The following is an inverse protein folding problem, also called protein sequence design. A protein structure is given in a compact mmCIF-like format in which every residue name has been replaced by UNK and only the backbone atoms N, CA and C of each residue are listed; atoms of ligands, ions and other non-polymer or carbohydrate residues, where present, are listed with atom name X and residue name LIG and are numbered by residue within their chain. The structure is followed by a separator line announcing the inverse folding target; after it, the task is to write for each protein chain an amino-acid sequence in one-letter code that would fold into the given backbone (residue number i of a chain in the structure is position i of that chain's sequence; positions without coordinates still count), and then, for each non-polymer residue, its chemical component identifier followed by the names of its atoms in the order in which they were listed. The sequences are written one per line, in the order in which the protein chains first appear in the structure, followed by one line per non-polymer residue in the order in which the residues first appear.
data_IF_179589137255
#
_entry.id   IF_179589137255
#
_cell.length_a   1.000
_cell.length_b   1.000
_cell.length_c   1.000
_cell.angle_alpha   90.00
_cell.angle_beta   90.00
_cell.angle_gamma   90.00
#
_symmetry.space_group_name_H-M   'P 1'
#
loop_
_entity.id
_entity.type
_entity.pdbx_description
1 polymer ?
#
# COMPACT_ATOMS: atom_id res chain seq x y z
N UNK A 1 -4.58 4.97 -35.69
CA UNK A 1 -5.42 5.45 -34.60
C UNK A 1 -4.53 4.95 -33.35
N UNK A 2 -4.40 5.57 -32.49
CA UNK A 2 -3.85 5.40 -31.21
C UNK A 2 -4.35 3.95 -30.30
N UNK A 3 -6.09 3.90 -30.89
CA UNK A 3 -6.41 3.34 -29.94
C UNK A 3 -6.28 1.57 -30.49
N UNK A 4 -5.64 0.41 -29.86
CA UNK A 4 -5.53 -0.55 -30.15
C UNK A 4 -7.27 -1.46 -29.61
N UNK A 5 -7.61 -1.83 -30.64
CA UNK A 5 -9.07 -2.59 -30.88
C UNK A 5 -9.40 -3.42 -29.61
N UNK A 6 -8.57 -4.16 -28.80
CA UNK A 6 -8.94 -5.07 -28.11
C UNK A 6 -8.38 -4.80 -26.74
N UNK A 7 -8.12 -3.63 -26.86
CA UNK A 7 -6.93 -2.98 -25.27
C UNK A 7 -7.82 -3.71 -23.74
N UNK A 8 -9.32 -3.81 -23.98
CA UNK A 8 -10.07 -4.04 -22.92
C UNK A 8 -10.18 -5.28 -22.49
N UNK A 9 -9.89 -6.52 -23.51
CA UNK A 9 -9.33 -7.52 -23.58
C UNK A 9 -8.62 -7.81 -23.02
N UNK A 10 -7.43 -7.64 -23.66
CA UNK A 10 -5.88 -7.58 -23.13
C UNK A 10 -5.72 -7.11 -21.37
N UNK A 11 -6.48 -6.29 -21.49
CA UNK A 11 -6.30 -5.35 -19.31
C UNK A 11 -6.77 -6.63 -19.06
N UNK A 12 -8.52 -7.25 -19.71
CA UNK A 12 -8.78 -7.90 -18.71
C UNK A 12 -7.64 -9.45 -19.04
N UNK A 13 -7.08 -10.15 -19.52
CA UNK A 13 -6.28 -10.89 -20.07
C UNK A 13 -5.20 -10.88 -18.86
N UNK A 14 -4.45 -9.66 -18.96
CA UNK A 14 -3.28 -9.11 -17.82
C UNK A 14 -3.72 -8.63 -16.66
N UNK A 15 -4.88 -8.88 -16.35
CA UNK A 15 -5.31 -8.88 -15.16
C UNK A 15 -5.58 -7.65 -14.30
N UNK A 16 -5.31 -6.43 -15.34
CA UNK A 16 -5.68 -5.04 -15.35
C UNK A 16 -7.30 -4.71 -14.97
N UNK A 17 -8.06 -5.71 -14.50
CA UNK A 17 -9.46 -5.72 -14.19
C UNK A 17 -10.36 -4.53 -13.27
N UNK A 18 -9.51 -3.36 -13.39
CA UNK A 18 -9.82 -2.15 -12.58
C UNK A 18 -9.52 -0.91 -14.31
N UNK A 19 -9.20 -1.34 -14.87
CA UNK A 19 -8.94 -0.46 -16.48
C UNK A 19 -10.19 0.07 -16.51
N UNK A 20 -11.41 0.52 -16.21
CA UNK A 20 -13.05 0.87 -16.19
C UNK A 20 -13.55 1.58 -14.62
N UNK A 21 -13.18 2.31 -14.27
CA UNK A 21 -13.34 2.59 -12.48
C UNK A 21 -14.88 3.55 -12.80
N UNK A 22 -16.11 3.31 -11.81
CA UNK A 22 -16.79 3.99 -11.94
C UNK A 22 -17.61 4.83 -12.87
N UNK A 23 -17.61 3.45 -14.02
CA UNK A 23 -17.93 4.11 -15.20
C UNK A 23 -17.05 5.11 -16.53
N UNK A 24 -16.19 5.50 -15.89
CA UNK A 24 -14.94 6.35 -16.71
C UNK A 24 -13.81 5.31 -17.06
N UNK A 25 -13.20 5.81 -18.24
CA UNK A 25 -11.84 4.81 -18.85
C UNK A 25 -10.91 5.48 -17.18
N UNK A 26 -9.88 4.61 -17.26
CA UNK A 26 -8.91 5.06 -15.94
C UNK A 26 -7.84 5.12 -16.61
N UNK A 27 -7.79 4.42 -17.60
CA UNK A 27 -6.61 4.60 -19.02
C UNK A 27 -7.09 4.94 -20.13
N UNK A 28 -6.26 5.99 -20.80
CA UNK A 28 -6.69 6.65 -22.09
C UNK A 28 -5.47 6.22 -23.00
N UNK A 29 -5.75 5.54 -24.24
CA UNK A 29 -4.68 5.59 -25.47
C UNK A 29 -4.82 7.01 -26.33
N UNK A 30 -5.67 7.98 -26.45
CA UNK A 30 -5.89 8.30 -27.17
C UNK A 30 -4.56 9.76 -27.43
N UNK A 31 -3.87 10.18 -26.02
CA UNK A 31 -2.41 10.59 -26.24
C UNK A 31 -1.20 10.11 -25.06
N UNK A 32 -0.49 10.45 -25.41
CA UNK A 32 1.18 10.00 -24.71
C UNK A 32 2.11 10.89 -24.36
N UNK A 33 2.42 11.62 -23.17
CA UNK A 33 3.43 12.14 -23.45
C UNK A 33 5.04 11.63 -23.91
N UNK A 34 5.81 12.89 -24.89
CA UNK A 34 6.97 12.32 -24.71
C UNK A 34 8.13 13.32 -24.03
N UNK A 35 8.88 12.42 -23.59
CA UNK A 35 10.02 13.20 -23.16
C UNK A 35 11.13 13.55 -23.86
N UNK A 36 12.43 14.49 -23.87
CA UNK A 36 13.70 14.46 -24.44
C UNK A 36 14.24 13.63 -23.42
N UNK A 37 15.66 12.61 -23.91
CA UNK A 37 16.44 12.11 -23.02
C UNK A 37 17.14 12.96 -22.09
N UNK A 38 17.14 14.38 -22.22
CA UNK A 38 17.79 15.67 -20.99
C UNK A 38 16.07 15.53 -20.14
N UNK A 39 15.02 15.49 -20.59
CA UNK A 39 14.41 15.81 -19.95
C UNK A 39 14.42 14.99 -18.84
N UNK A 40 14.22 13.48 -19.33
CA UNK A 40 14.21 12.22 -18.06
C UNK A 40 15.82 12.20 -17.40
N UNK A 41 16.86 11.99 -17.91
CA UNK A 41 17.87 12.46 -17.10
C UNK A 41 17.71 13.35 -16.04
N UNK A 42 17.45 14.80 -16.34
CA UNK A 42 16.93 15.90 -15.43
C UNK A 42 15.78 15.40 -14.28
N UNK A 43 15.02 14.34 -14.28
CA UNK A 43 13.86 13.81 -13.45
C UNK A 43 14.37 12.98 -12.56
N UNK A 44 15.52 12.17 -13.36
CA UNK A 44 16.36 11.13 -12.62
C UNK A 44 16.77 11.89 -11.20
N UNK A 45 17.65 12.95 -12.01
CA UNK A 45 18.47 13.46 -10.68
C UNK A 45 17.86 13.82 -9.78
N UNK A 46 16.98 15.08 -10.30
CA UNK A 46 16.38 15.39 -9.18
C UNK A 46 14.76 14.73 -8.52
N UNK A 47 14.64 13.53 -8.70
CA UNK A 47 13.80 12.73 -7.78
C UNK A 47 14.95 12.26 -6.95
N UNK A 48 16.10 11.98 -7.51
CA UNK A 48 17.15 11.02 -6.50
C UNK A 48 17.36 12.20 -5.12
N UNK A 49 17.52 13.42 -5.54
CA UNK A 49 17.78 14.59 -4.40
C UNK A 49 16.77 14.68 -4.18
N UNK A 50 15.86 14.78 -4.41
CA UNK A 50 14.32 15.07 -3.41
C UNK A 50 14.25 13.81 -1.91
N UNK A 51 14.30 12.96 -2.90
CA UNK A 51 14.33 10.65 -2.10
C UNK A 51 15.34 11.32 -0.90
N UNK A 52 16.47 11.74 -1.20
CA UNK A 52 17.85 12.18 -0.12
C UNK A 52 17.30 13.59 0.71
N UNK A 53 16.62 14.35 0.79
CA UNK A 53 15.91 15.28 1.28
C UNK A 53 14.65 14.80 2.11
N UNK A 54 13.59 14.12 1.79
CA UNK A 54 12.66 13.57 2.66
C UNK A 54 13.33 12.34 3.75
N UNK A 55 14.68 11.80 3.28
CA UNK A 55 15.30 11.07 4.51
C UNK A 55 15.88 12.28 5.25
N UNK A 56 16.43 13.15 4.83
CA UNK A 56 16.60 13.73 6.23
C UNK A 56 15.24 14.75 7.01
N UNK A 57 14.57 14.79 6.06
CA UNK A 57 12.97 15.62 7.31
C UNK A 57 12.43 13.90 8.33
N UNK A 58 12.71 13.19 7.72
CA UNK A 58 12.41 11.96 8.82
C UNK A 58 13.60 11.90 9.56
N UNK A 59 14.66 11.64 9.61
CA UNK A 59 15.90 11.88 10.73
C UNK A 59 15.51 13.19 11.61
N UNK A 60 15.08 14.44 11.04
CA UNK A 60 14.81 15.71 12.04
C UNK A 60 13.61 15.62 12.76
N UNK A 61 12.78 14.73 11.82
CA UNK A 61 11.05 14.15 12.67
C UNK A 61 11.36 13.36 13.93
N UNK A 62 11.89 12.41 13.60
CA UNK A 62 12.36 11.50 14.76
C UNK A 62 12.93 11.81 15.81
N UNK A 63 13.81 12.63 15.59
CA UNK A 63 14.97 13.43 16.69
C UNK A 63 14.38 14.15 17.51
N UNK A 64 12.66 14.44 17.36
CA UNK A 64 12.51 15.51 17.94
C UNK A 64 11.09 14.91 18.53
N UNK A 65 10.23 14.85 19.72
CA UNK A 65 9.17 14.63 20.35
C UNK A 65 8.03 15.82 19.73
N UNK A 66 8.57 17.23 20.05
CA UNK A 66 7.72 18.17 19.11
C UNK A 66 7.09 17.99 17.94
N UNK A 67 8.03 17.78 17.07
CA UNK A 67 7.85 17.40 15.57
C UNK A 67 7.34 15.77 15.28
N UNK A 68 7.39 14.86 15.91
CA UNK A 68 6.56 13.55 16.04
C UNK A 68 5.10 13.88 16.34
N UNK A 69 4.96 15.13 17.36
CA UNK A 69 3.71 15.09 17.60
C UNK A 69 2.75 16.44 16.61
N UNK A 70 3.63 17.27 16.02
CA UNK A 70 3.08 17.74 14.76
C UNK A 70 2.71 17.36 13.97
N UNK A 71 3.47 15.68 13.49
CA UNK A 71 3.55 14.83 12.31
C UNK A 71 1.72 13.85 12.63
N UNK A 72 1.40 14.33 14.07
CA UNK A 72 0.13 13.44 14.46
C UNK A 72 0.30 11.64 14.91
N UNK A 73 1.95 11.51 14.95
CA UNK A 73 2.17 10.43 15.22
C UNK A 73 1.99 10.18 16.64
N UNK A 74 0.75 8.84 17.30
CA UNK A 74 0.75 8.78 18.18
C UNK A 74 1.91 8.39 19.45
N UNK A 75 1.62 8.93 20.08
CA UNK A 75 3.18 9.05 21.39
C UNK A 75 3.29 7.45 21.95
N UNK A 76 2.21 6.74 21.95
CA UNK A 76 2.93 5.38 22.22
C UNK A 76 3.82 4.57 21.21
N UNK A 77 3.32 4.91 19.72
CA UNK A 77 4.61 4.03 18.72
C UNK A 77 5.97 4.80 18.77
N UNK A 78 6.44 6.06 19.25
CA UNK A 78 6.98 7.06 19.12
C UNK A 78 8.29 6.02 18.85
N UNK A 79 8.69 5.56 20.01
CA UNK A 79 9.67 4.24 20.07
C UNK A 79 9.81 3.47 19.17
N UNK A 80 8.99 2.83 18.57
CA UNK A 80 8.78 2.14 17.68
C UNK A 80 9.66 2.56 16.24
N UNK A 81 8.40 3.39 16.17
CA UNK A 81 9.31 4.54 15.05
C UNK A 81 10.51 5.01 14.55
N UNK A 82 11.01 5.30 15.76
CA UNK A 82 12.22 5.28 15.91
C UNK A 82 13.53 4.24 15.56
N UNK A 83 13.22 3.50 16.61
CA UNK A 83 13.79 1.87 16.32
C UNK A 83 13.95 1.47 15.13
N UNK A 84 12.84 1.37 13.97
CA UNK A 84 12.58 1.54 12.97
C UNK A 84 13.78 1.95 12.05
N UNK A 85 13.49 3.60 12.30
CA UNK A 85 14.43 4.01 11.58
C UNK A 85 15.91 3.58 11.94
N UNK A 86 16.47 3.55 13.27
CA UNK A 86 18.06 3.20 13.38
C UNK A 86 18.68 1.87 13.14
N UNK A 87 17.13 1.17 13.18
CA UNK A 87 17.84 0.09 12.42
C UNK A 87 17.46 -0.69 11.12
N UNK A 88 17.44 0.97 9.91
CA UNK A 88 17.62 1.01 8.59
C UNK A 88 16.40 -0.35 8.29
N UNK A 89 14.94 -0.24 9.01
CA UNK A 89 14.50 -1.52 7.99
C UNK A 89 13.97 -0.69 6.46
N UNK A 90 13.92 -2.16 5.50
CA UNK A 90 13.63 -1.79 4.68
C UNK A 90 13.09 -0.88 3.93
N UNK A 91 12.87 -0.43 2.93
CA UNK A 91 11.94 -0.01 2.34
C UNK A 91 12.01 -0.19 0.34
N UNK A 92 10.57 -0.54 -0.16
CA UNK A 92 10.81 -1.55 -1.26
C UNK A 92 10.54 -0.27 -2.13
N UNK A 93 9.61 0.78 -2.26
CA UNK A 93 9.26 1.83 -3.58
C UNK A 93 8.54 3.37 -2.75
N UNK A 94 8.51 4.23 -3.60
CA UNK A 94 7.56 5.46 -3.84
C UNK A 94 7.51 6.19 -4.33
N UNK A 95 5.66 6.77 -4.76
CA UNK A 95 5.84 7.90 -5.62
C UNK A 95 5.83 9.04 -5.37
N UNK A 96 7.01 9.44 -6.59
CA UNK A 96 7.10 11.52 -5.77
C UNK A 96 6.01 11.91 -6.84
N UNK A 97 5.22 12.75 -6.53
CA UNK A 97 4.45 13.23 -7.01
C UNK A 97 5.11 14.82 -7.85
N UNK A 98 5.66 15.28 -8.97
CA UNK A 98 6.12 16.67 -9.30
C UNK A 98 5.02 17.15 -10.49
N UNK A 99 5.13 18.43 -10.15
CA UNK A 99 4.50 19.77 -10.80
C UNK A 99 5.92 20.03 -11.77
N UNK A 100 5.72 20.11 -12.86
CA UNK A 100 6.64 20.46 -14.12
C UNK A 100 5.91 20.99 -15.45
N UNK A 101 6.57 21.55 -15.94
CA UNK A 101 6.19 21.81 -17.40
C UNK A 101 6.97 21.70 -18.50
N UNK A 102 7.73 20.93 -18.15
CA UNK A 102 9.23 20.27 -19.16
C UNK A 102 10.62 21.10 -19.20
N UNK A 103 10.29 22.44 -18.37
CA UNK A 103 11.33 24.03 -18.57
C UNK A 103 11.66 23.98 -16.63
N UNK A 104 12.80 23.88 -16.37
CA UNK A 104 13.14 25.07 -15.49
C UNK A 104 13.50 23.77 -14.19
N UNK A 105 13.43 23.67 -13.41
CA UNK A 105 12.90 22.96 -12.11
C UNK A 105 11.77 22.32 -11.62
N UNK A 106 11.63 20.88 -11.81
CA UNK A 106 10.56 20.10 -10.99
C UNK A 106 10.19 20.42 -9.27
N UNK A 107 8.93 20.86 -8.92
CA UNK A 107 8.64 20.86 -8.20
C UNK A 107 8.14 19.60 -7.04
N UNK A 108 8.79 19.45 -5.99
CA UNK A 108 7.81 17.96 -5.13
C UNK A 108 6.32 18.58 -4.62
N UNK A 109 5.07 17.84 -4.80
CA UNK A 109 3.98 18.26 -4.59
C UNK A 109 3.94 17.07 -3.45
N UNK A 110 4.01 15.88 -3.06
CA UNK A 110 3.87 14.90 -2.39
C UNK A 110 5.00 14.20 -2.74
N UNK A 111 5.59 13.03 -1.43
CA UNK A 111 6.27 12.02 -1.62
C UNK A 111 5.18 10.78 -0.55
N UNK A 112 4.26 10.31 -1.80
CA UNK A 112 4.11 8.77 -1.49
C UNK A 112 4.25 7.59 -0.77
N UNK A 113 4.95 7.44 0.05
CA UNK A 113 6.07 6.31 0.48
C UNK A 113 5.56 5.21 1.17
N UNK A 114 4.16 5.68 1.79
CA UNK A 114 3.79 4.31 2.45
C UNK A 114 2.50 3.38 1.76
N UNK A 115 2.03 3.83 0.64
CA UNK A 115 1.26 3.19 -0.35
C UNK A 115 1.16 3.92 -1.46
N UNK A 116 1.65 3.72 -2.43
CA UNK A 116 2.02 4.60 -3.66
C UNK A 116 1.04 3.36 -4.83
N UNK A 117 -0.03 4.08 -5.49
CA UNK A 117 -0.68 3.54 -6.19
C UNK A 117 0.08 3.83 -7.51
N UNK A 118 -0.92 2.87 -8.28
CA UNK A 118 -0.51 2.90 -10.13
C UNK A 118 0.77 2.37 -10.65
N UNK A 119 1.17 1.80 -10.03
CA UNK A 119 2.57 0.66 -10.08
C UNK A 119 2.57 -0.18 -11.32
N UNK A 120 1.14 -0.93 -10.98
CA UNK A 120 1.43 -2.08 -11.83
C UNK A 120 0.86 -1.15 -13.22
N UNK A 121 0.10 -0.06 -13.36
CA UNK A 121 0.38 0.91 -14.86
C UNK A 121 1.38 1.25 -15.61
N UNK A 122 2.02 1.82 -14.18
CA UNK A 122 3.54 2.56 -14.89
C UNK A 122 4.43 1.46 -15.18
N UNK A 123 4.69 0.27 -14.80
CA UNK A 123 5.97 -0.53 -15.10
C UNK A 123 5.74 -1.94 -16.05
N UNK A 124 4.16 -2.18 -16.02
CA UNK A 124 3.80 -3.11 -17.01
C UNK A 124 2.86 -2.97 -17.96
N UNK A 125 1.76 -2.01 -17.35
CA UNK A 125 0.89 -1.78 -18.81
C UNK A 125 0.62 -0.95 -19.84
N UNK A 126 1.92 0.08 -19.28
CA UNK A 126 3.03 0.86 -20.52
C UNK A 126 3.49 0.60 -21.21
N UNK A 127 4.49 -0.62 -21.03
CA UNK A 127 5.10 -1.47 -21.80
C UNK A 127 4.23 -1.72 -22.69
N UNK A 128 3.20 -2.88 -22.47
CA UNK A 128 2.41 -3.34 -23.30
C UNK A 128 1.82 -2.47 -24.34
N UNK A 129 1.15 -0.92 -23.93
CA UNK A 129 0.90 -0.18 -25.37
C UNK A 129 2.40 0.15 -25.75
N UNK A 130 3.46 0.38 -25.34
CA UNK A 130 4.29 1.14 -26.15
C UNK A 130 4.75 -0.35 -27.17
N UNK A 131 4.96 -1.40 -26.83
CA UNK A 131 4.96 -2.37 -27.67
C UNK A 131 4.07 -3.01 -28.96
N UNK A 132 3.01 -2.86 -28.50
CA UNK A 132 2.22 -2.95 -29.75
C UNK A 132 1.86 -1.62 -29.79
N UNK A 133 2.02 -0.57 -30.00
CA UNK A 133 1.95 0.88 -30.81
C UNK A 133 3.66 0.83 -31.90
N UNK A 134 4.49 -0.02 -31.42
CA UNK A 134 5.79 -0.23 -32.22
C UNK A 134 5.41 -1.46 -33.16
N UNK A 135 5.06 -2.39 -32.67
CA UNK A 135 4.40 -3.47 -33.90
C UNK A 135 3.25 -2.82 -34.91
N UNK A 136 2.65 -1.92 -34.44
CA UNK A 136 1.32 -1.24 -35.11
C UNK A 136 2.43 -0.30 -36.23
N UNK A 137 3.62 0.02 -36.17
CA UNK A 137 3.99 1.17 -36.82
C UNK A 137 3.94 2.37 -36.10
N UNK A 138 2.67 2.73 -34.99
CA UNK A 138 2.42 4.12 -34.67
C UNK A 138 3.72 4.87 -34.08
N UNK A 139 4.48 4.01 -33.85
CA UNK A 139 5.89 4.83 -33.18
C UNK A 139 7.21 4.79 -33.90
N UNK A 140 7.67 5.68 -33.73
CA UNK A 140 8.98 5.82 -34.38
C UNK A 140 9.63 4.66 -33.96
N UNK A 141 11.32 4.18 -34.53
CA UNK A 141 12.14 3.18 -34.58
C UNK A 141 13.19 3.86 -33.39
N UNK A 142 12.97 3.00 -32.51
CA UNK A 142 13.64 3.16 -30.98
C UNK A 142 12.95 4.07 -30.03
N UNK A 143 11.64 4.05 -30.40
CA UNK A 143 10.86 4.80 -28.79
C UNK A 143 10.77 3.70 -27.93
N UNK A 144 10.83 4.37 -26.64
CA UNK A 144 11.32 3.51 -25.23
C UNK A 144 10.41 4.17 -24.26
N UNK A 145 10.17 3.29 -23.33
CA UNK A 145 9.55 3.69 -21.78
C UNK A 145 10.67 4.49 -21.04
N UNK A 146 10.26 5.46 -20.32
CA UNK A 146 11.17 6.32 -19.11
C UNK A 146 11.95 5.73 -18.57
N UNK A 147 10.96 4.60 -17.88
CA UNK A 147 11.12 4.09 -16.44
C UNK A 147 11.30 2.32 -16.68
N UNK A 148 12.43 2.15 -15.46
CA UNK A 148 12.39 0.58 -15.45
C UNK A 148 12.12 0.27 -13.90
N UNK A 149 10.67 0.27 -14.12
CA UNK A 149 10.41 -0.14 -12.16
C UNK A 149 9.79 -1.88 -12.21
N UNK A 150 10.03 -2.19 -13.28
CA UNK A 150 9.61 -3.70 -13.07
C UNK A 150 10.93 -4.33 -13.01
N UNK A 151 12.15 -4.37 -13.67
CA UNK A 151 13.61 -4.59 -13.12
C UNK A 151 13.94 -4.30 -11.98
N UNK A 152 13.63 -2.70 -11.66
CA UNK A 152 13.94 -2.40 -10.42
C UNK A 152 13.53 -3.17 -9.03
N UNK A 153 11.95 -3.51 -9.22
CA UNK A 153 11.55 -3.90 -8.25
C UNK A 153 11.71 -5.37 -7.90
N UNK A 154 11.98 -6.14 -9.11
CA UNK A 154 12.76 -7.80 -8.81
C UNK A 154 14.06 -7.55 -8.49
N UNK A 155 14.70 -6.61 -8.71
CA UNK A 155 16.02 -6.74 -8.27
C UNK A 155 15.97 -6.32 -6.73
N UNK A 156 15.24 -5.09 -6.97
CA UNK A 156 14.77 -5.05 -5.13
C UNK A 156 14.34 -5.89 -4.49
N UNK A 157 13.74 -6.70 -4.33
CA UNK A 157 13.49 -8.46 -4.11
C UNK A 157 14.48 -8.97 -4.03
N UNK A 158 15.43 -9.46 -4.80
CA UNK A 158 16.60 -10.33 -4.68
C UNK A 158 17.66 -9.47 -3.57
N UNK A 159 17.79 -8.26 -3.25
CA UNK A 159 18.63 -7.91 -2.19
C UNK A 159 18.39 -7.74 -1.14
N UNK A 160 16.83 -7.89 -0.92
CA UNK A 160 16.31 -7.46 0.36
C UNK A 160 16.48 -9.14 0.94
N UNK A 161 16.32 -10.15 -0.14
CA UNK A 161 15.99 -11.47 0.36
C UNK A 161 17.04 -11.61 0.95
N UNK A 162 18.57 -11.33 0.17
CA UNK A 162 19.88 -11.69 0.56
C UNK A 162 20.09 -10.95 1.62
N UNK A 163 19.63 -9.64 1.84
CA UNK A 163 20.28 -9.45 2.70
C UNK A 163 19.67 -9.67 4.09
N UNK A 164 18.62 -10.10 4.19
CA UNK A 164 17.37 -10.56 5.60
C UNK A 164 17.09 -11.75 5.75
N UNK A 165 17.62 -12.78 4.57
CA UNK A 165 17.33 -14.06 4.70
C UNK A 165 16.15 -14.63 4.67
N UNK A 166 15.16 -13.94 4.25
CA UNK A 166 13.42 -14.71 3.84
C UNK A 166 13.51 -15.39 3.33
N UNK A 167 12.83 -16.54 3.12
CA UNK A 167 12.14 -17.63 2.06
C UNK A 167 10.87 -17.49 1.65
N UNK A 168 10.34 -16.87 2.61
CA UNK A 168 8.32 -16.93 2.40
C UNK A 168 8.35 -15.56 2.27
N UNK A 169 7.59 -14.40 1.70
CA UNK A 169 6.87 -13.47 1.95
C UNK A 169 5.68 -13.48 1.89
N UNK A 170 5.00 -13.06 2.59
CA UNK A 170 3.59 -13.11 2.92
C UNK A 170 3.13 -11.53 2.21
N UNK A 171 2.09 -11.51 1.46
CA UNK A 171 1.47 -9.77 1.10
C UNK A 171 -0.06 -9.93 1.18
N UNK A 172 -0.81 -8.64 1.46
CA UNK A 172 -2.09 -8.50 1.86
C UNK A 172 -2.33 -7.35 1.80
N UNK A 173 -3.54 -7.59 1.12
CA UNK A 173 -4.45 -6.04 0.93
C UNK A 173 -5.56 -5.87 1.25
N UNK A 174 -7.09 -5.01 1.59
CA UNK A 174 -8.30 -5.29 1.84
C UNK A 174 -8.78 -5.74 0.79
N UNK A 175 -9.56 -6.44 0.98
CA UNK A 175 -10.65 -7.34 0.45
C UNK A 175 -11.67 -6.65 -0.55
N UNK A 176 -12.31 -5.34 -0.30
CA UNK A 176 -12.79 -4.66 -0.83
C UNK A 176 -12.21 -3.68 -2.19
N UNK A 177 -10.96 -3.72 -2.17
CA UNK A 177 -10.00 -2.70 -3.71
C UNK A 177 -9.52 -3.75 -4.42
N UNK A 178 -10.16 -3.87 -5.18
CA UNK A 178 -9.43 -4.54 -6.63
C UNK A 178 -7.93 -4.04 -7.41
N UNK A 179 -8.39 -2.75 -7.06
CA UNK A 179 -7.03 -1.93 -7.43
C UNK A 179 -5.51 -2.88 -6.50
N UNK A 180 -5.82 -2.34 -5.25
CA UNK A 180 -4.90 -2.95 -4.56
C UNK A 180 -4.83 -4.66 -4.29
N UNK A 181 -5.41 -5.46 -5.29
CA UNK A 181 -5.09 -6.75 -5.27
C UNK A 181 -4.38 -7.01 -6.34
N UNK A 182 -5.25 -6.15 -7.18
CA UNK A 182 -3.68 -6.35 -8.63
C UNK A 182 -2.51 -5.25 -8.67
N UNK A 183 -2.19 -4.41 -7.74
CA UNK A 183 -1.21 -4.11 -6.63
C UNK A 183 0.07 -5.16 -6.47
N UNK A 184 -1.16 -6.06 -5.75
CA UNK A 184 -0.57 -7.14 -5.09
C UNK A 184 0.14 -7.91 -5.42
N UNK A 185 -0.60 -8.66 -6.49
CA UNK A 185 -0.73 -9.96 -7.78
C UNK A 185 0.93 -9.36 -8.68
N UNK A 186 0.67 -8.01 -8.93
CA UNK A 186 2.19 -7.49 -9.70
C UNK A 186 3.63 -8.05 -8.67
N UNK A 187 3.11 -7.49 -7.55
CA UNK A 187 4.19 -7.46 -6.65
C UNK A 187 4.60 -9.04 -6.23
N UNK A 188 3.58 -9.81 -6.01
CA UNK A 188 3.87 -11.16 -6.49
C UNK A 188 4.64 -11.78 -7.12
N UNK A 189 4.45 -11.59 -8.31
CA UNK A 189 4.73 -11.78 -9.72
C UNK A 189 6.23 -11.59 -9.77
N UNK A 190 6.60 -10.09 -9.21
CA UNK A 190 7.95 -9.31 -9.15
C UNK A 190 8.92 -10.46 -8.28
N UNK A 191 8.37 -10.39 -7.10
CA UNK A 191 9.06 -11.71 -5.78
C UNK A 191 9.13 -13.06 -6.33
N UNK A 192 8.17 -13.40 -6.62
CA UNK A 192 8.49 -15.11 -7.62
C UNK A 192 9.82 -14.96 -9.04
N UNK A 193 9.87 -13.61 -9.70
CA UNK A 193 10.65 -13.77 -10.62
C UNK A 193 12.50 -13.62 -9.83
N UNK A 194 12.63 -13.21 -9.21
CA UNK A 194 13.47 -12.52 -7.51
C UNK A 194 14.02 -14.05 -7.18
N UNK A 195 12.54 -14.90 -7.16
CA UNK A 195 13.40 -16.22 -6.91
C UNK A 195 12.69 -16.25 -4.82
N UNK A 196 11.48 -15.58 -4.89
CA UNK A 196 11.05 -15.07 -3.62
C UNK A 196 10.32 -16.06 -3.32
N UNK A 197 9.52 -17.10 -2.99
CA UNK A 197 8.44 -17.54 -2.84
C UNK A 197 7.17 -16.66 -1.93
N UNK A 198 6.05 -16.73 -2.49
CA UNK A 198 5.00 -15.45 -1.85
C UNK A 198 3.70 -16.65 -1.36
N UNK A 199 2.59 -16.00 -0.39
CA UNK A 199 1.95 -16.26 0.15
C UNK A 199 0.41 -14.98 0.45
N UNK A 200 -0.35 -15.23 -0.25
CA UNK A 200 -1.54 -13.90 -0.04
C UNK A 200 -2.37 -14.35 0.62
N UNK A 201 -2.52 -13.55 1.96
CA UNK A 201 -4.17 -13.37 2.40
C UNK A 201 -4.82 -11.74 2.23
N UNK A 202 -6.01 -11.84 2.99
CA UNK A 202 -6.66 -10.75 3.18
C UNK A 202 -6.51 -10.43 4.67
N UNK A 203 -6.22 -8.68 4.63
CA UNK A 203 -5.63 -8.28 6.16
C UNK A 203 -6.51 -9.04 7.16
N UNK A 204 -7.88 -8.92 7.04
CA UNK A 204 -8.70 -9.54 8.08
C UNK A 204 -8.82 -10.89 8.34
N UNK A 205 -8.44 -12.03 7.32
CA UNK A 205 -7.60 -13.43 7.42
C UNK A 205 -6.47 -13.57 8.22
N UNK A 206 -5.62 -12.37 8.42
CA UNK A 206 -4.63 -12.60 9.53
C UNK A 206 -5.15 -12.95 10.62
N UNK A 207 -4.61 -14.44 11.60
CA UNK A 207 -5.07 -14.65 12.63
C UNK A 207 -4.31 -14.61 13.76
N UNK A 208 -4.35 -14.96 14.81
CA UNK A 208 -3.55 -14.57 16.36
C UNK A 208 -3.19 -16.44 16.75
N UNK A 209 -2.42 -16.74 16.79
CA UNK A 209 -1.62 -18.07 17.27
C UNK A 209 -2.00 -17.50 19.10
N UNK A 210 -1.23 -18.87 19.44
CA UNK A 210 -2.00 -18.84 20.82
C UNK A 210 -0.77 -18.06 21.81
N UNK A 211 -0.05 -17.92 20.98
CA UNK A 211 1.36 -16.68 21.85
C UNK A 211 1.16 -15.45 21.23
N UNK A 212 0.13 -15.34 20.85
CA UNK A 212 0.16 -13.88 20.28
C UNK A 212 1.12 -13.70 18.98
N UNK A 213 1.68 -14.50 18.44
CA UNK A 213 1.77 -14.51 16.79
C UNK A 213 0.87 -13.97 15.94
N UNK A 214 1.15 -13.50 14.78
CA UNK A 214 0.25 -13.35 13.78
C UNK A 214 0.63 -14.72 12.77
N UNK A 215 -0.70 -15.16 12.17
CA UNK A 215 -0.45 -16.48 11.54
C UNK A 215 -1.34 -16.47 10.46
N UNK A 216 -0.89 -17.21 9.21
CA UNK A 216 -1.96 -17.38 7.99
C UNK A 216 -3.13 -18.17 8.09
N UNK A 217 -3.31 -18.39 7.18
CA UNK A 217 -4.82 -19.28 6.50
C UNK A 217 -4.36 -20.95 7.43
N UNK A 218 -3.40 -20.97 7.21
CA UNK A 218 -2.73 -22.72 7.39
C UNK A 218 -2.31 -22.56 8.76
N UNK A 219 -2.60 -21.40 9.55
CA UNK A 219 -1.83 -21.56 11.43
C UNK A 219 -0.07 -21.33 11.37
N UNK A 220 0.49 -20.85 10.06
CA UNK A 220 1.76 -20.72 9.46
C UNK A 220 2.17 -19.38 10.69
N UNK A 221 3.12 -19.15 10.95
CA UNK A 221 3.73 -18.31 11.27
C UNK A 221 3.97 -16.89 10.53
N UNK A 222 3.32 -15.60 10.17
CA UNK A 222 3.94 -14.87 9.53
C UNK A 222 5.30 -13.65 9.81
N UNK A 223 6.34 -14.30 9.04
CA UNK A 223 7.26 -13.37 9.85
C UNK A 223 7.57 -12.37 9.06
N UNK A 224 7.30 -12.42 7.76
CA UNK A 224 7.37 -10.73 7.02
C UNK A 224 6.29 -10.85 5.50
N UNK A 225 6.17 -9.45 6.30
CA UNK A 225 4.33 -9.12 5.19
C UNK A 225 4.88 -7.70 4.81
N UNK A 226 4.67 -7.78 3.15
CA UNK A 226 4.02 -6.74 2.74
C UNK A 226 2.54 -6.04 2.61
N UNK A 227 2.48 -5.11 2.82
CA UNK A 227 1.23 -4.71 3.03
C UNK A 227 0.62 -3.59 1.58
N UNK A 228 -0.49 -3.79 0.86
CA UNK A 228 -0.73 -2.02 0.11
C UNK A 228 -1.49 -1.23 0.85
N UNK A 229 -2.27 -1.79 2.10
CA UNK A 229 -3.17 -0.92 2.84
C UNK A 229 -2.18 0.69 3.57
N UNK A 230 -3.09 1.57 3.93
CA UNK A 230 -2.42 2.65 4.48
C UNK A 230 -2.20 2.49 5.81
N UNK A 231 -0.96 3.12 6.85
CA UNK A 231 -0.99 2.79 7.89
C UNK A 231 -2.41 3.14 9.02
N UNK A 232 -3.29 3.72 8.48
CA UNK A 232 -4.31 4.33 9.30
C UNK A 232 -5.58 3.44 8.72
N UNK A 233 -5.54 2.81 7.82
CA UNK A 233 -7.10 1.96 7.24
C UNK A 233 -7.07 0.21 7.89
N UNK A 234 -5.88 0.18 8.50
CA UNK A 234 -6.50 -1.30 9.45
C UNK A 234 -6.11 -1.12 10.80
N UNK A 235 -7.01 -0.24 11.28
CA UNK A 235 -7.37 -0.49 12.88
C UNK A 235 -8.03 -2.08 12.98
N UNK A 236 -7.50 -3.14 12.98
CA UNK A 236 -7.47 -4.03 13.27
C UNK A 236 -8.35 -3.64 14.92
N UNK A 237 -9.51 -4.00 15.40
CA UNK A 237 -9.49 -3.53 16.96
C UNK A 237 -9.07 -4.73 17.53
N UNK A 238 -7.49 -4.73 17.67
CA UNK A 238 -7.17 -6.15 18.78
C UNK A 238 -7.27 -4.96 19.88
N UNK A 239 -8.24 -5.38 20.98
CA UNK A 239 -8.27 -5.19 22.52
C UNK A 239 -7.20 -4.85 23.13
N UNK A 240 -7.26 -3.53 23.56
CA UNK A 240 -6.11 -3.36 24.66
C UNK A 240 -5.91 -4.78 25.83
N UNK A 241 -4.82 -3.95 26.30
CA UNK A 241 -4.17 -5.47 27.28
C UNK A 241 -4.90 -5.38 28.41
N UNK A 242 -4.62 -6.22 29.19
CA UNK A 242 -4.85 -6.89 30.52
C UNK A 242 -5.17 -5.59 31.53
N UNK A 243 -6.26 -5.07 31.76
CA UNK A 243 -6.53 -4.13 32.84
C UNK A 243 -7.26 -5.22 34.08
N UNK A 244 -6.54 -5.84 34.97
CA UNK A 244 -6.90 -6.19 36.31
C UNK A 244 -8.15 -5.49 36.77
N UNK A 245 -9.28 -5.12 36.77
CA UNK A 245 -10.13 -4.65 37.75
C UNK A 245 -10.82 -5.34 38.52
N UNK A 246 -11.15 -5.04 39.74
CA UNK A 246 -11.54 -6.58 40.88
C UNK A 246 -12.83 -6.76 40.59
N UNK A 247 -13.58 -6.19 40.01
CA UNK A 247 -14.99 -5.93 39.69
C UNK A 247 -15.98 -7.21 39.77
N UNK A 248 -15.28 -8.09 39.06
CA UNK A 248 -15.93 -9.98 38.59
C UNK A 248 -15.35 -10.72 39.59
N UNK A 249 -15.24 -10.36 41.34
CA UNK A 249 -14.92 -11.98 41.97
C UNK A 249 -16.71 -11.75 42.56
N UNK A 250 -16.96 -12.54 42.09
CA UNK A 250 -18.43 -13.38 42.71
C UNK A 250 -19.50 -13.79 41.77
N UNK A 251 -19.85 -14.43 40.63
CA UNK A 251 -20.01 -15.27 40.08
C UNK A 251 -19.70 -16.65 39.26
N UNK A 252 -19.91 -18.01 40.06
CA UNK A 252 -19.56 -19.24 39.79
C UNK A 252 -21.18 -19.65 39.40
N UNK A 253 -20.95 -20.10 38.00
CA UNK A 253 -21.96 -20.94 37.29
C UNK A 253 -21.76 -22.21 36.96
N UNK A 254 -22.20 -23.19 36.75
CA UNK A 254 -21.97 -24.97 36.18
C UNK A 254 -22.71 -24.44 34.47
N UNK A 255 -22.14 -25.12 33.90
CA UNK A 255 -22.73 -25.38 32.45
C UNK A 255 -22.23 -24.35 31.34
N UNK A 256 -21.50 -25.33 30.37
CA UNK A 256 -21.41 -24.68 29.07
C UNK A 256 -21.06 -23.21 28.57
N UNK A 257 -19.93 -23.50 27.74
CA UNK A 257 -19.13 -21.97 27.23
C UNK A 257 -19.88 -21.71 26.15
N UNK A 258 -20.03 -20.26 26.61
CA UNK A 258 -21.27 -19.08 25.55
C UNK A 258 -19.77 -18.93 24.75
N UNK A 259 -20.48 -18.37 23.37
CA UNK A 259 -20.19 -17.42 22.29
C UNK A 259 -19.79 -16.37 22.57
N UNK A 260 -18.47 -15.70 21.96
CA UNK A 260 -18.14 -14.42 22.16
C UNK A 260 -19.31 -13.36 22.17
N UNK A 261 -20.16 -13.67 21.06
CA UNK A 261 -21.25 -12.80 20.63
C UNK A 261 -22.54 -12.85 22.14
N UNK A 262 -22.54 -13.74 22.58
CA UNK A 262 -23.77 -13.96 23.67
C UNK A 262 -23.06 -13.68 24.89
N UNK A 263 -22.12 -13.19 25.10
CA UNK A 263 -21.27 -12.36 26.23
C UNK A 263 -21.48 -10.89 26.34
N UNK A 264 -21.32 -10.67 24.65
CA UNK A 264 -21.56 -9.14 24.34
C UNK A 264 -22.96 -8.72 24.43
N UNK A 265 -23.92 -9.95 24.12
CA UNK A 265 -25.59 -9.43 24.48
C UNK A 265 -26.13 -9.04 25.67
N UNK A 266 -25.77 -9.53 26.22
CA UNK A 266 -26.16 -9.55 28.33
C UNK A 266 -25.20 -8.06 28.70
N UNK A 267 -24.62 -8.00 27.74
CA UNK A 267 -23.65 -6.31 28.62
C UNK A 267 -24.31 -4.95 27.82
N UNK A 268 -24.98 -5.02 27.09
CA UNK A 268 -25.22 -3.60 26.18
C UNK A 268 -26.99 -3.56 26.00
N UNK A 269 -27.77 -4.59 26.38
CA UNK A 269 -29.49 -4.18 26.96
C UNK A 269 -29.72 -4.17 25.44
N UNK A 270 -29.26 -3.70 24.40
CA UNK A 270 -30.39 -2.84 22.67
C UNK A 270 -29.23 -3.64 21.85
N UNK A 271 -29.22 -4.04 20.89
CA UNK A 271 -28.99 -4.92 19.56
C UNK A 271 -29.70 -5.19 18.33
N UNK A 272 -30.12 -4.23 17.32
CA UNK A 272 -30.84 -4.69 16.17
C UNK A 272 -30.42 -5.77 15.57
N UNK A 273 -31.54 -6.92 15.56
CA UNK A 273 -31.19 -8.75 14.94
C UNK A 273 -30.94 -8.76 13.42
N UNK A 274 -31.00 -7.60 12.74
CA UNK A 274 -30.34 -7.60 11.49
C UNK A 274 -29.17 -7.40 11.14
N UNK A 275 -28.55 -6.52 11.72
CA UNK A 275 -27.24 -6.09 11.01
C UNK A 275 -26.18 -6.46 12.01
N UNK A 276 -25.79 -6.99 13.68
CA UNK A 276 -24.83 -7.10 14.47
C UNK A 276 -23.78 -5.88 15.01
N UNK A 277 -24.29 -4.66 14.68
CA UNK A 277 -23.36 -3.85 14.34
C UNK A 277 -23.87 -2.65 15.34
N UNK A 278 -22.91 -2.54 16.78
CA UNK A 278 -23.41 -0.85 17.61
C UNK A 278 -23.32 0.15 16.94
N UNK A 279 -24.52 0.36 16.30
CA UNK A 279 -24.15 1.76 15.90
C UNK A 279 -23.71 2.83 17.37
N UNK A 280 -23.49 4.19 17.30
CA UNK A 280 -23.68 5.20 16.39
C UNK A 280 -22.82 5.72 14.94
N UNK A 281 -22.80 6.16 14.13
CA UNK A 281 -22.09 7.05 13.02
C UNK A 281 -22.38 8.25 13.00
N UNK A 282 -21.51 9.27 12.80
CA UNK A 282 -21.17 10.31 11.94
C UNK A 282 -19.33 10.95 12.35
N UNK A 283 -19.16 10.77 11.45
CA UNK A 283 -18.11 11.33 10.59
C UNK A 283 -18.57 12.64 9.40
N UNK A 284 -18.59 13.80 9.91
CA UNK A 284 -18.76 14.31 7.91
C UNK A 284 -18.12 14.62 7.27
N UNK A 285 -18.34 14.54 5.89
CA UNK A 285 -18.11 14.21 4.43
C UNK A 285 -17.12 16.06 4.29
N UNK A 286 -16.20 16.43 5.43
CA UNK A 286 -15.48 17.52 4.84
C UNK A 286 -13.89 17.35 4.99
N UNK A 287 -13.07 16.21 4.59
CA UNK A 287 -12.10 16.63 4.74
C UNK A 287 -11.54 15.87 2.81
N UNK A 288 -11.95 16.82 2.41
CA UNK A 288 -11.84 16.26 0.98
C UNK A 288 -11.61 18.42 0.29
N UNK A 289 -11.78 19.34 1.07
CA UNK A 289 -11.80 20.69 0.38
C UNK A 289 -11.28 21.98 1.23
N UNK A 290 -10.03 21.15 1.86
CA UNK A 290 -9.08 22.84 2.25
C UNK A 290 -7.68 22.30 2.53
N UNK A 291 -7.35 22.39 0.89
CA UNK A 291 -5.48 22.46 0.74
C UNK A 291 -5.68 23.70 -0.69
N UNK A 292 -5.81 24.79 -0.43
CA UNK A 292 -6.37 25.95 -1.44
C UNK A 292 -5.58 27.11 -1.01
N UNK A 293 -5.07 27.38 0.80
CA UNK A 293 -4.47 28.06 1.24
C UNK A 293 -3.80 27.95 2.22
N UNK A 294 -2.27 27.35 1.37
CA UNK A 294 -1.01 27.80 2.05
C UNK A 294 -0.42 27.79 0.89
N UNK A 295 0.31 28.67 0.39
CA UNK A 295 1.37 28.85 -0.31
C UNK A 295 1.34 28.40 -2.02
#
# INVERSE_FOLDING_TARGET
MLNAPDWREKATEYGFNFHTMYGEPYWSEEAYYKLTLAQVEKLEDVTAELHQLCLKVVERVIASDELMAKFRIPKHTWSFVRQSWQTHQPSLYSRLDLAWDGTGEPKLLENNADTPTSLYEAAFFQWIWLEDQLNAGNLPEGSDQFNSLQEKIIERFTELREQHGFQLLHLTCCQDTVEDRGTVQYLQDCAAEAGVATEFLYIDEIGLGEKGQFTDLQDQVIAICLSSTHGNTCCVRCSLPSWKTPACAGWSLRGRALSPIKRCCLCCGKCSRITRICCQPTLPKTITQRWINLW
#
